data_IF_802400895875
#
_entry.id   IF_802400895875
#
_cell.length_a   1.000
_cell.length_b   1.000
_cell.length_c   1.000
_cell.angle_alpha   90.00
_cell.angle_beta   90.00
_cell.angle_gamma   90.00
#
_symmetry.space_group_name_H-M   'P 1'
#
loop_
_entity.id
_entity.type
_entity.pdbx_description
1 polymer ?
#
# COMPACT_ATOMS: atom_id res chain seq x y z
N UNK A 1 -2.70 -6.10 -13.97
CA UNK A 1 -3.97 -5.92 -14.82
C UNK A 1 -3.99 -4.24 -15.31
N UNK A 2 -3.39 -3.74 -14.64
CA UNK A 2 -3.43 -1.84 -15.55
C UNK A 2 -2.92 -2.05 -16.87
N UNK A 3 -1.45 -2.61 -17.33
CA UNK A 3 -1.09 -2.60 -18.79
C UNK A 3 -2.20 -3.25 -19.63
N UNK A 4 -2.70 -3.88 -19.05
CA UNK A 4 -4.22 -4.57 -20.04
C UNK A 4 -5.24 -3.60 -20.42
N UNK A 5 -5.72 -2.72 -19.02
CA UNK A 5 -6.51 -1.60 -19.44
C UNK A 5 -5.69 -0.35 -19.86
N UNK A 6 -4.78 -0.32 -19.72
CA UNK A 6 -4.12 0.61 -20.73
C UNK A 6 -4.05 0.34 -22.10
N UNK A 7 -4.34 -0.58 -22.40
CA UNK A 7 -4.39 -1.22 -23.82
C UNK A 7 -6.04 -1.13 -24.57
N UNK A 8 -6.84 -0.91 -23.29
CA UNK A 8 -8.22 -1.09 -24.28
C UNK A 8 -8.41 0.46 -25.45
N UNK A 9 -8.08 -0.68 -26.61
CA UNK A 9 -8.76 0.46 -27.98
C UNK A 9 -10.52 0.18 -27.67
N UNK A 10 -11.26 0.79 -28.59
CA UNK A 10 -12.82 1.02 -28.74
C UNK A 10 -12.57 -0.20 -29.20
N UNK A 11 -13.32 -1.86 -29.11
CA UNK A 11 -13.84 -2.78 -29.04
C UNK A 11 -13.23 -3.63 -28.40
N UNK A 12 -12.28 -3.86 -27.57
CA UNK A 12 -11.59 -4.38 -26.36
C UNK A 12 -12.65 -4.66 -25.20
N UNK A 13 -12.41 -5.87 -24.83
CA UNK A 13 -13.23 -6.28 -23.80
C UNK A 13 -12.19 -6.83 -23.02
N UNK A 14 -11.93 -6.40 -21.73
CA UNK A 14 -11.15 -6.98 -20.67
C UNK A 14 -12.06 -7.74 -19.63
N UNK A 15 -11.89 -8.81 -19.38
CA UNK A 15 -11.88 -10.08 -18.27
C UNK A 15 -11.29 -10.50 -17.28
N UNK A 16 -11.20 -10.18 -15.92
CA UNK A 16 -10.48 -10.89 -14.85
C UNK A 16 -10.93 -12.20 -14.77
N UNK A 17 -9.70 -13.12 -14.12
CA UNK A 17 -9.40 -14.35 -14.22
C UNK A 17 -9.52 -14.58 -12.91
N UNK A 18 -10.35 -15.42 -11.88
CA UNK A 18 -10.59 -14.79 -10.59
C UNK A 18 -9.55 -16.15 -9.98
N UNK A 19 -8.19 -16.03 -10.21
CA UNK A 19 -7.29 -17.06 -10.08
C UNK A 19 -6.97 -17.43 -8.07
N UNK A 20 -6.87 -15.95 -7.79
CA UNK A 20 -6.79 -16.16 -6.38
C UNK A 20 -7.96 -16.41 -5.26
N UNK A 21 -9.36 -16.10 -6.33
CA UNK A 21 -10.47 -16.19 -5.22
C UNK A 21 -10.71 -17.81 -5.31
N UNK A 22 -10.46 -18.87 -5.90
CA UNK A 22 -10.13 -19.99 -5.42
C UNK A 22 -9.04 -20.63 -4.16
N UNK A 23 -8.41 -19.80 -4.12
CA UNK A 23 -7.33 -19.98 -2.86
C UNK A 23 -7.91 -19.50 -1.68
N UNK A 24 -8.28 -18.19 -1.66
CA UNK A 24 -8.81 -17.67 -0.66
C UNK A 24 -9.95 -17.08 -0.34
N UNK A 25 -10.53 -17.00 -1.45
CA UNK A 25 -12.30 -16.52 -1.22
C UNK A 25 -12.87 -17.45 -0.02
N UNK A 26 -13.74 -16.85 0.46
CA UNK A 26 -15.02 -17.35 1.24
C UNK A 26 -16.42 -17.47 0.17
N UNK A 27 -16.69 -18.52 -0.22
CA UNK A 27 -17.64 -18.48 -0.97
C UNK A 27 -18.50 -18.62 -0.52
N UNK A 28 -19.29 -18.13 0.79
CA UNK A 28 -20.21 -17.56 1.24
C UNK A 28 -20.22 -15.81 1.33
N UNK A 29 -19.28 -15.18 1.14
CA UNK A 29 -19.02 -14.17 1.03
C UNK A 29 -18.74 -13.90 -0.75
N UNK A 30 -18.98 -14.55 -1.87
CA UNK A 30 -18.31 -14.17 -2.74
C UNK A 30 -19.71 -12.83 -4.05
N UNK A 31 -21.11 -13.65 -3.14
CA UNK A 31 -22.03 -13.09 -3.73
C UNK A 31 -22.35 -11.63 -3.00
N UNK A 32 -21.54 -11.02 -2.36
CA UNK A 32 -21.54 -9.78 -1.46
C UNK A 32 -20.09 -8.61 -2.25
N UNK A 33 -19.46 -9.96 -2.72
CA UNK A 33 -17.87 -9.00 -3.43
C UNK A 33 -18.00 -9.00 -4.88
N UNK A 34 -18.93 -9.38 -5.69
CA UNK A 34 -18.60 -9.62 -7.11
C UNK A 34 -20.40 -9.97 -7.43
N UNK A 35 -21.14 -8.73 -8.11
CA UNK A 35 -22.48 -8.90 -8.74
C UNK A 35 -22.43 -10.16 -9.13
N UNK A 36 -23.59 -10.78 -9.51
CA UNK A 36 -23.85 -12.45 -9.99
C UNK A 36 -23.74 -11.87 -11.88
N UNK A 37 -24.05 -11.03 -12.53
CA UNK A 37 -24.22 -10.32 -13.07
C UNK A 37 -22.94 -9.87 -13.95
N UNK A 38 -21.97 -9.90 -13.49
CA UNK A 38 -20.92 -9.86 -13.57
C UNK A 38 -19.90 -11.28 -14.36
N UNK A 39 -20.27 -12.04 -13.78
CA UNK A 39 -19.89 -13.36 -14.01
C UNK A 39 -19.95 -13.92 -15.48
N UNK A 40 -18.72 -14.42 -16.04
CA UNK A 40 -18.89 -14.90 -17.66
C UNK A 40 -18.50 -16.46 -17.16
N UNK A 41 -19.45 -17.06 -17.83
CA UNK A 41 -19.28 -18.60 -18.35
C UNK A 41 -18.40 -18.55 -19.64
N UNK A 42 -17.46 -19.94 -19.59
CA UNK A 42 -17.03 -19.89 -21.02
C UNK A 42 -16.93 -21.13 -21.03
N UNK A 43 -18.04 -22.15 -21.75
CA UNK A 43 -18.40 -23.82 -21.66
C UNK A 43 -16.90 -24.31 -22.38
N UNK A 44 -16.14 -24.97 -21.52
CA UNK A 44 -14.60 -25.62 -22.82
C UNK A 44 -15.20 -27.19 -23.15
N UNK A 45 -14.64 -27.74 -24.13
CA UNK A 45 -14.81 -28.73 -25.13
C UNK A 45 -14.11 -30.05 -24.28
N UNK A 46 -14.60 -31.06 -23.99
CA UNK A 46 -13.46 -32.29 -23.60
C UNK A 46 -12.12 -32.23 -23.96
N UNK A 47 -12.15 -31.96 -25.53
CA UNK A 47 -10.23 -32.15 -25.79
C UNK A 47 -9.70 -30.76 -25.05
N UNK A 48 -9.92 -29.87 -25.08
CA UNK A 48 -9.72 -28.21 -23.97
C UNK A 48 -9.36 -28.65 -22.55
N UNK A 49 -10.15 -29.23 -21.79
CA UNK A 49 -10.23 -29.93 -20.78
C UNK A 49 -8.94 -30.82 -20.75
N UNK A 50 -8.71 -32.08 -21.08
CA UNK A 50 -8.06 -32.29 -21.04
C UNK A 50 -6.77 -31.53 -21.21
N UNK A 51 -6.80 -31.41 -22.63
CA UNK A 51 -5.02 -30.46 -22.61
C UNK A 51 -4.80 -29.43 -21.49
N UNK A 52 -5.84 -28.77 -20.53
CA UNK A 52 -5.48 -27.77 -19.77
C UNK A 52 -4.74 -29.11 -18.30
N UNK A 53 -5.86 -30.28 -17.85
CA UNK A 53 -5.47 -30.62 -16.92
C UNK A 53 -3.99 -31.08 -17.13
N UNK A 54 -3.78 -31.59 -18.37
CA UNK A 54 -2.49 -32.36 -18.81
C UNK A 54 -1.09 -31.06 -18.74
N UNK A 55 -1.48 -29.65 -19.33
CA UNK A 55 -0.59 -28.72 -18.69
C UNK A 55 0.00 -28.33 -17.02
N UNK A 56 -1.52 -28.20 -16.21
CA UNK A 56 -1.39 -28.15 -15.22
C UNK A 56 -0.58 -28.90 -14.58
N UNK A 57 -0.33 -30.33 -14.69
CA UNK A 57 0.47 -31.54 -14.18
C UNK A 57 2.25 -31.53 -14.39
N UNK A 58 1.93 -30.64 -15.63
CA UNK A 58 3.47 -30.38 -16.02
C UNK A 58 3.97 -29.90 -14.99
N UNK A 59 3.13 -28.60 -14.34
CA UNK A 59 4.29 -27.84 -13.65
C UNK A 59 4.45 -28.30 -11.98
N UNK A 60 5.56 -29.43 -11.96
CA UNK A 60 5.09 -30.40 -10.69
C UNK A 60 5.79 -29.67 -9.26
N UNK A 61 6.47 -28.32 -9.69
CA UNK A 61 7.00 -27.69 -8.67
C UNK A 61 5.94 -27.02 -8.00
N UNK A 62 4.64 -27.14 -8.64
CA UNK A 62 3.32 -26.36 -8.09
C UNK A 62 2.70 -27.27 -7.36
N UNK A 63 2.84 -28.10 -8.41
CA UNK A 63 0.99 -28.89 -7.89
C UNK A 63 1.65 -30.21 -7.59
N UNK A 64 2.96 -30.40 -6.74
CA UNK A 64 3.58 -31.82 -6.08
C UNK A 64 3.87 -30.93 -4.51
N UNK A 65 4.10 -31.82 -3.84
CA UNK A 65 4.83 -31.24 -2.51
C UNK A 65 6.72 -30.67 -2.95
N UNK A 66 7.04 -30.03 -2.50
CA UNK A 66 8.75 -29.66 -2.67
C UNK A 66 9.58 -30.33 -2.24
N UNK A 67 9.31 -31.31 -1.14
CA UNK A 67 10.03 -32.43 -0.89
C UNK A 67 9.03 -33.70 -0.09
N UNK A 68 9.64 -35.13 0.05
CA UNK A 68 9.03 -35.61 0.85
C UNK A 68 9.32 -35.72 2.29
N UNK A 69 9.34 -34.58 2.71
CA UNK A 69 9.35 -34.53 3.93
C UNK A 69 7.71 -34.69 4.56
N UNK A 70 7.23 -35.44 5.48
CA UNK A 70 5.90 -35.20 6.39
C UNK A 70 5.73 -33.55 6.35
N UNK A 71 4.81 -33.45 6.12
CA UNK A 71 3.67 -32.22 6.11
C UNK A 71 4.23 -31.04 5.11
N UNK A 72 4.74 -31.18 4.40
CA UNK A 72 5.13 -30.41 2.68
C UNK A 72 3.71 -30.35 1.92
N UNK A 73 3.02 -29.47 2.04
CA UNK A 73 1.90 -29.61 0.87
C UNK A 73 2.36 -28.64 -0.29
N UNK A 74 1.24 -29.08 -1.48
CA UNK A 74 1.61 -28.23 -2.99
C UNK A 74 1.51 -26.60 -2.78
N UNK A 75 2.09 -26.28 -3.70
CA UNK A 75 1.63 -24.85 -3.41
C UNK A 75 0.02 -24.49 -4.32
N UNK A 76 -0.19 -25.19 -4.99
CA UNK A 76 -1.11 -25.56 -5.70
C UNK A 76 -2.09 -26.70 -4.89
N UNK A 77 -2.72 -26.79 -4.34
CA UNK A 77 -3.49 -27.85 -4.05
C UNK A 77 -4.45 -28.20 -4.27
N UNK A 78 -5.09 -29.75 -4.36
CA UNK A 78 -5.92 -30.33 -4.85
C UNK A 78 -7.34 -29.87 -5.15
N UNK A 79 -7.92 -28.81 -4.04
CA UNK A 79 -9.29 -28.31 -4.17
C UNK A 79 -9.22 -27.44 -5.08
N UNK A 80 -7.54 -26.03 -5.17
CA UNK A 80 -7.52 -25.95 -6.30
C UNK A 80 -7.01 -25.96 -7.56
N UNK A 81 -6.72 -27.37 -8.06
CA UNK A 81 -6.65 -27.62 -9.18
C UNK A 81 -7.94 -28.34 -9.38
N UNK A 82 -8.61 -28.70 -8.76
CA UNK A 82 -10.08 -29.15 -9.07
C UNK A 82 -10.82 -28.11 -9.27
N UNK A 83 -10.63 -26.69 -9.43
CA UNK A 83 -11.62 -25.90 -10.00
C UNK A 83 -10.90 -25.30 -11.47
N UNK A 84 -9.77 -25.57 -11.91
CA UNK A 84 -9.30 -25.05 -13.23
C UNK A 84 -9.82 -26.69 -14.01
N UNK A 85 -9.82 -28.28 -13.56
CA UNK A 85 -10.30 -29.07 -14.37
C UNK A 85 -11.70 -29.06 -14.60
N UNK A 86 -12.38 -28.21 -14.70
CA UNK A 86 -13.54 -28.17 -14.96
C UNK A 86 -14.15 -28.18 -16.46
N UNK A 87 -15.35 -28.25 -16.80
CA UNK A 87 -15.82 -28.24 -17.83
C UNK A 87 -16.06 -27.07 -18.43
N UNK A 88 -15.64 -25.49 -18.01
CA UNK A 88 -16.15 -24.77 -17.82
C UNK A 88 -14.87 -23.64 -17.29
N UNK A 89 -14.59 -22.22 -17.34
CA UNK A 89 -14.00 -21.28 -16.86
C UNK A 89 -15.10 -20.26 -16.99
N UNK A 90 -14.66 -19.72 -15.50
CA UNK A 90 -15.31 -18.55 -15.06
C UNK A 90 -14.45 -17.03 -15.62
N UNK A 91 -15.05 -15.85 -15.73
CA UNK A 91 -14.42 -14.80 -15.77
C UNK A 91 -15.27 -14.03 -15.25
N UNK A 92 -14.63 -12.67 -14.69
CA UNK A 92 -15.58 -11.50 -14.16
C UNK A 92 -15.39 -10.55 -15.23
N UNK A 93 -16.67 -10.33 -15.90
CA UNK A 93 -17.15 -8.86 -16.78
C UNK A 93 -16.83 -7.46 -15.80
N UNK A 94 -16.34 -6.49 -16.73
CA UNK A 94 -16.21 -5.51 -15.77
C UNK A 94 -14.58 -5.32 -15.81
N UNK A 95 -14.03 -3.82 -15.96
CA UNK A 95 -12.93 -3.80 -15.25
C UNK A 95 -12.53 -4.31 -13.98
N UNK A 96 -11.29 -4.55 -13.64
CA UNK A 96 -11.44 -5.18 -12.56
C UNK A 96 -11.97 -3.86 -11.44
N UNK A 97 -13.35 -3.95 -10.88
CA UNK A 97 -13.56 -2.76 -10.10
C UNK A 97 -12.38 -2.13 -9.78
N UNK A 98 -12.26 -0.75 -10.16
CA UNK A 98 -11.05 0.05 -9.04
C UNK A 98 -11.42 -0.14 -7.44
N UNK A 99 -11.74 -1.06 -7.32
CA UNK A 99 -12.88 -1.72 -5.42
C UNK A 99 -11.81 -2.93 -5.50
N UNK A 100 -10.43 -3.08 -5.58
CA UNK A 100 -9.80 -3.26 -4.03
C UNK A 100 -9.82 -2.47 -3.38
N UNK A 101 -10.82 -2.69 -2.26
CA UNK A 101 -11.36 -1.72 -1.27
C UNK A 101 -10.10 -1.28 -0.08
N UNK A 102 -9.66 -0.22 0.04
CA UNK A 102 -8.61 0.27 0.72
C UNK A 102 -8.83 -0.97 2.06
N UNK A 103 -7.58 -1.36 2.90
CA UNK A 103 -8.02 -1.86 4.27
C UNK A 103 -8.72 -1.36 5.08
N UNK A 104 -9.40 -2.31 5.86
CA UNK A 104 -10.69 -1.90 6.61
C UNK A 104 -10.08 -1.69 7.85
N UNK A 105 -10.59 -0.33 8.69
CA UNK A 105 -9.97 -0.02 10.06
C UNK A 105 -10.28 -1.12 10.87
N UNK A 106 -10.95 -1.88 10.92
CA UNK A 106 -11.02 -2.58 12.31
C UNK A 106 -9.81 -3.88 11.90
N UNK A 107 -8.92 -4.31 11.00
CA UNK A 107 -7.93 -5.01 11.05
C UNK A 107 -6.78 -3.96 11.67
N UNK A 108 -6.96 -2.69 11.64
CA UNK A 108 -5.32 -2.16 12.21
C UNK A 108 -5.76 -2.40 13.59
N UNK A 109 -6.81 -2.05 13.70
CA UNK A 109 -6.95 -2.11 15.25
C UNK A 109 -7.39 -3.50 16.03
N UNK A 110 -7.60 -4.23 15.27
CA UNK A 110 -6.94 -5.39 15.79
C UNK A 110 -5.86 -5.89 15.74
N UNK A 111 -5.02 -5.62 15.09
CA UNK A 111 -3.48 -5.78 15.35
C UNK A 111 -2.73 -4.66 16.05
N UNK A 112 -3.19 -4.18 16.57
CA UNK A 112 -2.25 -3.12 17.58
C UNK A 112 -3.17 -3.77 19.02
N UNK A 113 -4.34 -4.03 18.94
CA UNK A 113 -4.85 -4.53 20.11
C UNK A 113 -4.63 -5.49 20.57
N UNK A 114 -3.84 -6.94 19.74
CA UNK A 114 -3.65 -8.12 19.95
C UNK A 114 -2.04 -7.89 20.22
N UNK A 115 -1.21 -6.94 19.85
CA UNK A 115 0.36 -7.01 19.21
C UNK A 115 0.83 -5.15 20.14
N UNK A 116 1.72 -5.35 20.63
CA UNK A 116 2.57 -4.57 21.27
C UNK A 116 3.26 -3.68 20.07
N UNK A 117 3.73 -4.85 19.43
CA UNK A 117 4.37 -3.88 18.35
C UNK A 117 4.18 -4.77 17.26
N UNK A 118 3.24 -4.43 16.65
CA UNK A 118 3.41 -6.00 15.59
C UNK A 118 3.98 -5.68 14.18
N UNK A 119 5.00 -4.77 14.11
CA UNK A 119 5.85 -4.48 12.69
C UNK A 119 7.23 -4.09 13.38
N UNK A 120 7.41 -4.49 14.45
CA UNK A 120 8.62 -4.35 15.24
C UNK A 120 9.16 -2.43 14.98
N UNK A 121 8.35 -1.67 15.06
CA UNK A 121 8.86 -0.10 15.00
C UNK A 121 9.82 0.48 15.70
N UNK A 122 9.74 -0.66 17.25
CA UNK A 122 10.44 0.13 18.14
C UNK A 122 11.89 -1.03 18.44
N UNK A 123 11.78 -2.29 17.83
CA UNK A 123 12.63 -3.14 18.56
C UNK A 123 13.85 -3.66 17.49
N UNK A 124 13.31 -3.37 15.96
CA UNK A 124 13.97 -3.64 14.87
C UNK A 124 15.02 -3.21 14.29
N UNK A 125 16.20 -3.49 13.96
CA UNK A 125 16.82 -2.92 13.40
C UNK A 125 16.75 -2.38 11.91
N UNK A 126 15.96 -3.32 11.05
CA UNK A 126 16.10 -2.81 9.90
C UNK A 126 14.52 -1.55 10.03
N UNK A 127 13.43 -1.20 10.49
CA UNK A 127 13.01 -0.48 10.76
C UNK A 127 13.83 1.31 11.67
N UNK A 128 14.42 0.75 12.67
CA UNK A 128 15.02 1.74 12.99
C UNK A 128 16.09 2.83 12.00
N UNK A 129 16.55 2.05 11.24
CA UNK A 129 18.15 2.03 9.52
C UNK A 129 16.84 2.55 8.50
N UNK A 130 16.08 2.27 8.17
CA UNK A 130 14.62 2.80 7.24
C UNK A 130 14.55 4.22 7.84
N UNK A 131 14.00 4.30 9.09
CA UNK A 131 13.58 6.26 9.85
C UNK A 131 14.68 6.48 9.66
N UNK A 132 16.36 6.37 10.04
CA UNK A 132 17.10 7.37 9.67
C UNK A 132 17.52 7.68 8.37
N UNK A 133 17.28 6.97 7.36
CA UNK A 133 17.61 7.07 6.42
C UNK A 133 16.60 8.05 5.74
N UNK A 134 15.25 7.65 5.94
CA UNK A 134 14.16 8.45 5.91
C UNK A 134 14.21 10.04 5.93
N UNK A 135 14.88 10.39 7.86
CA UNK A 135 15.26 11.47 8.51
C UNK A 135 16.23 12.16 7.77
N UNK A 136 17.51 11.32 7.14
CA UNK A 136 18.24 11.97 6.25
C UNK A 136 18.32 12.16 5.09
N UNK A 137 17.38 11.63 4.38
CA UNK A 137 16.40 12.13 2.62
C UNK A 137 15.78 13.59 2.75
N UNK A 138 15.47 13.83 4.25
CA UNK A 138 14.88 15.06 4.17
C UNK A 138 15.01 16.24 4.09
N UNK A 139 15.20 17.07 2.87
CA UNK A 139 16.18 18.03 2.68
C UNK A 139 16.25 19.45 2.97
N UNK A 140 15.54 19.60 3.96
CA UNK A 140 15.25 20.95 4.73
C UNK A 140 16.08 20.74 6.09
N UNK A 141 16.72 21.39 6.58
CA UNK A 141 17.18 21.19 7.77
C UNK A 141 15.76 21.19 9.33
N UNK A 142 14.97 22.62 8.97
CA UNK A 142 13.75 22.14 9.72
C UNK A 142 13.04 22.44 9.05
N UNK A 143 11.22 21.98 9.24
CA UNK A 143 9.70 21.87 8.83
C UNK A 143 9.09 23.14 10.19
N UNK A 144 8.10 23.86 9.53
CA UNK A 144 7.29 24.32 10.41
C UNK A 144 5.97 23.24 10.92
N UNK A 145 5.67 22.98 9.75
CA UNK A 145 4.54 21.93 10.47
C UNK A 145 4.83 20.73 9.28
N UNK A 146 5.10 19.46 10.04
CA UNK A 146 4.57 18.10 9.70
C UNK A 146 3.38 17.48 9.71
N UNK A 147 3.02 16.52 8.31
CA UNK A 147 1.81 15.57 8.99
C UNK A 147 2.00 14.43 8.36
N UNK A 148 2.09 13.59 9.00
CA UNK A 148 2.55 12.14 9.20
C UNK A 148 1.07 11.19 8.58
N UNK A 149 1.24 10.63 7.66
CA UNK A 149 -0.01 9.94 7.33
C UNK A 149 -0.08 8.53 7.86
N UNK A 150 -0.73 7.72 8.98
CA UNK A 150 -0.22 6.39 9.47
C UNK A 150 0.55 6.81 10.61
N UNK A 151 0.53 7.20 11.45
CA UNK A 151 1.68 7.48 12.35
C UNK A 151 1.46 5.97 13.34
N UNK A 152 0.83 5.10 13.23
CA UNK A 152 0.55 4.40 14.47
C UNK A 152 1.22 4.57 15.74
N UNK A 153 2.04 3.77 16.32
CA UNK A 153 2.53 4.29 17.72
C UNK A 153 3.16 5.55 18.09
N UNK A 154 3.63 6.26 16.61
CA UNK A 154 3.89 7.97 16.90
C UNK A 154 5.65 7.98 16.56
N UNK A 155 6.55 6.20 16.57
CA UNK A 155 8.04 5.99 16.89
C UNK A 155 8.21 7.01 15.84
N UNK A 156 8.17 7.36 14.57
CA UNK A 156 8.51 8.42 13.53
C UNK A 156 8.10 9.72 13.56
N UNK A 157 7.09 10.08 14.19
CA UNK A 157 6.51 10.89 14.86
C UNK A 157 7.36 11.94 15.69
N UNK A 158 7.78 11.37 16.86
CA UNK A 158 8.97 11.65 17.99
C UNK A 158 10.06 11.79 17.27
N UNK A 159 10.51 11.15 16.03
CA UNK A 159 11.83 11.56 15.44
C UNK A 159 11.67 12.44 14.38
N UNK A 160 10.27 12.77 14.10
CA UNK A 160 10.26 14.10 13.20
C UNK A 160 10.05 15.28 14.06
N UNK A 161 10.00 14.96 15.48
CA UNK A 161 9.96 16.55 16.26
C UNK A 161 11.01 17.16 16.31
N UNK A 162 12.14 16.04 15.92
CA UNK A 162 13.59 17.07 16.24
C UNK A 162 13.55 17.79 14.80
N UNK A 163 13.04 17.65 13.87
CA UNK A 163 13.32 18.29 12.46
C UNK A 163 11.84 19.24 11.99
N UNK A 164 11.24 19.34 13.04
CA UNK A 164 9.84 19.83 12.69
C UNK A 164 9.58 21.27 14.07
N UNK A 165 8.60 22.13 13.70
CA UNK A 165 8.35 23.10 15.08
C UNK A 165 6.85 22.12 15.32
N UNK A 166 6.20 21.68 14.63
CA UNK A 166 5.09 20.43 15.09
C UNK A 166 5.11 19.89 14.25
N UNK A 167 4.20 18.76 14.66
CA UNK A 167 4.14 17.66 13.71
C UNK A 167 2.87 17.00 14.26
N UNK A 168 2.15 16.90 13.26
CA UNK A 168 0.52 16.14 13.06
C UNK A 168 1.20 14.23 12.88
N UNK A 169 0.30 13.90 13.90
CA UNK A 169 0.34 12.38 13.44
C UNK A 169 -1.25 12.13 13.15
N UNK A 170 -1.39 11.25 12.21
CA UNK A 170 -2.70 10.86 12.12
C UNK A 170 -2.94 9.49 11.75
N UNK A 171 -4.12 8.58 12.36
CA UNK A 171 -4.12 7.05 12.55
C UNK A 171 -5.64 6.91 12.39
N UNK A 172 -6.24 5.54 11.76
CA UNK A 172 -7.65 5.35 12.50
C UNK A 172 -7.52 4.25 13.68
N UNK A 173 -6.40 3.71 13.78
CA UNK A 173 -6.36 3.41 15.19
C UNK A 173 -6.93 3.95 16.48
N UNK A 174 -7.14 3.72 17.18
CA UNK A 174 -7.72 4.45 18.42
C UNK A 174 -6.23 3.62 19.85
N UNK A 175 -5.91 2.16 19.76
CA UNK A 175 -4.94 1.73 20.38
C UNK A 175 -3.83 2.14 19.95
N UNK A 176 -3.08 2.27 18.04
CA UNK A 176 -2.31 3.15 18.02
C UNK A 176 -2.07 4.15 18.86
N UNK A 177 -2.87 4.77 18.69
CA UNK A 177 -3.06 6.66 19.21
C UNK A 177 -2.67 6.91 20.73
N UNK A 178 -3.31 5.77 21.22
CA UNK A 178 -2.86 5.95 22.84
C UNK A 178 -1.69 5.60 23.18
N UNK A 179 -1.07 4.69 22.60
CA UNK A 179 0.66 4.19 22.92
C UNK A 179 0.84 5.75 22.23
N UNK A 180 0.80 6.32 21.24
CA UNK A 180 1.51 7.50 20.73
C UNK A 180 1.63 8.47 21.58
N UNK A 181 0.50 8.54 22.13
CA UNK A 181 0.09 9.90 23.32
C UNK A 181 1.53 9.50 24.54
N UNK A 182 1.72 8.25 25.27
CA UNK A 182 1.94 8.07 26.13
C UNK A 182 3.17 8.14 26.03
N UNK A 183 3.98 7.90 24.58
CA UNK A 183 5.61 7.75 24.03
C UNK A 183 5.67 9.31 24.29
N UNK A 184 5.11 10.13 23.46
CA UNK A 184 5.20 11.41 23.29
C UNK A 184 5.16 12.24 24.67
N UNK A 185 4.51 12.16 25.16
CA UNK A 185 3.80 12.65 26.67
C UNK A 185 3.14 14.31 26.51
N UNK A 186 2.98 14.82 27.31
CA UNK A 186 2.47 15.89 27.61
C UNK A 186 3.42 17.36 27.24
N UNK A 187 3.08 18.29 26.61
CA UNK A 187 3.37 19.51 26.34
C UNK A 187 4.69 19.00 24.81
N UNK A 188 4.80 18.11 24.14
CA UNK A 188 5.54 17.83 23.18
C UNK A 188 4.92 18.47 21.73
N UNK A 189 6.03 18.79 20.99
CA UNK A 189 5.41 19.56 19.57
C UNK A 189 4.20 18.37 18.44
N UNK A 190 4.76 17.34 19.24
CA UNK A 190 3.74 16.13 18.62
C UNK A 190 2.22 16.50 18.62
N UNK A 191 1.33 15.92 18.14
CA UNK A 191 -0.05 16.17 18.00
C UNK A 191 -0.41 14.89 17.40
N UNK A 192 -1.63 14.35 18.01
CA UNK A 192 -2.00 13.01 17.12
C UNK A 192 -3.63 13.62 17.11
N UNK A 193 -4.30 12.68 15.92
CA UNK A 193 -5.57 12.99 15.29
C UNK A 193 -6.00 11.41 15.05
N UNK A 194 -7.25 10.90 16.00
CA UNK A 194 -7.46 9.74 15.13
C UNK A 194 -8.75 10.51 13.71
N UNK A 195 -8.19 9.62 12.31
CA UNK A 195 -8.65 9.75 11.56
C UNK A 195 -8.55 8.83 10.29
N UNK A 196 -9.65 8.65 9.60
CA UNK A 196 -9.68 7.64 8.45
C UNK A 196 -9.30 7.95 7.33
N UNK A 197 -8.17 7.93 6.59
CA UNK A 197 -7.52 8.95 5.47
C UNK A 197 -7.97 7.62 4.27
N UNK A 198 -8.37 8.43 3.18
CA UNK A 198 -7.96 9.53 2.71
C UNK A 198 -9.10 10.06 2.88
N UNK A 199 -10.58 10.05 3.53
CA UNK A 199 -11.48 10.48 3.42
C UNK A 199 -11.80 11.59 4.35
N UNK A 200 -11.06 11.28 5.76
CA UNK A 200 -10.87 12.54 6.73
C UNK A 200 -10.06 13.18 6.96
N UNK A 201 -9.39 13.96 6.21
CA UNK A 201 -8.32 14.63 5.61
C UNK A 201 -7.94 15.81 6.69
N UNK A 202 -7.12 16.10 7.37
CA UNK A 202 -6.53 17.13 8.55
C UNK A 202 -6.57 18.37 7.49
N UNK A 203 -7.52 19.43 8.54
CA UNK A 203 -7.37 20.79 7.91
C UNK A 203 -6.14 21.50 7.99
N UNK A 204 -5.39 22.54 6.93
CA UNK A 204 -4.38 22.96 7.22
C UNK A 204 -3.44 23.03 6.05
N UNK A 205 -2.18 23.43 6.09
CA UNK A 205 -1.22 23.43 5.67
C UNK A 205 0.13 22.90 6.06
N UNK A 206 0.96 22.28 5.31
CA UNK A 206 2.29 21.92 5.43
C UNK A 206 3.15 21.83 4.53
N UNK A 207 4.23 21.82 5.36
CA UNK A 207 5.47 22.13 4.39
C UNK A 207 6.41 21.00 4.60
N UNK A 208 5.88 19.68 5.20
CA UNK A 208 6.28 18.50 5.16
C UNK A 208 5.18 17.47 5.19
N UNK A 209 4.71 16.58 4.07
CA UNK A 209 3.73 15.55 4.63
C UNK A 209 4.77 13.75 4.44
N UNK A 210 4.80 13.23 5.37
CA UNK A 210 5.28 12.36 5.17
C UNK A 210 4.22 11.15 5.02
N UNK A 211 4.69 10.05 3.74
CA UNK A 211 3.82 8.66 3.91
C UNK A 211 4.89 7.20 3.90
N UNK A 212 4.75 6.95 4.89
CA UNK A 212 5.81 5.66 5.20
C UNK A 212 4.61 4.48 5.46
N UNK A 213 4.95 3.58 4.64
CA UNK A 213 3.98 2.30 4.73
C UNK A 213 2.35 2.27 4.60
N UNK A 214 1.62 2.71 4.07
CA UNK A 214 0.25 3.52 4.24
C UNK A 214 0.00 2.90 3.21
N UNK A 215 0.52 3.33 1.92
CA UNK A 215 -0.21 3.81 0.77
C UNK A 215 -0.70 2.60 -0.30
N UNK A 216 0.36 1.67 0.20
CA UNK A 216 -0.34 -0.04 -0.50
C UNK A 216 -1.44 -0.25 0.29
N UNK A 217 -2.45 0.00 1.43
CA UNK A 217 -3.29 -0.12 2.22
C UNK A 217 -4.61 0.08 1.38
N UNK A 218 -3.54 1.13 0.26
CA UNK A 218 -5.08 2.61 -0.15
C UNK A 218 -5.80 1.36 -1.34
N UNK A 219 -7.03 1.41 -2.01
CA UNK A 219 -6.81 1.80 -3.59
C UNK A 219 -6.46 1.90 -4.19
N UNK A 220 -6.66 2.29 -5.00
CA UNK A 220 -5.98 2.70 -6.50
C UNK A 220 -7.02 4.19 -6.73
N UNK A 221 -8.29 4.15 -6.28
CA UNK A 221 -8.83 5.20 -6.11
C UNK A 221 -8.66 6.07 -5.06
N UNK A 222 -8.48 5.35 -3.64
CA UNK A 222 -8.32 6.34 -2.58
C UNK A 222 -6.58 6.87 -2.42
N UNK A 223 -6.08 5.56 -3.14
CA UNK A 223 -4.23 6.33 -3.41
C UNK A 223 -4.21 7.83 -4.22
N UNK A 224 -5.53 7.86 -5.24
CA UNK A 224 -5.37 9.47 -6.16
C UNK A 224 -6.15 10.42 -5.24
N UNK A 225 -6.98 9.78 -4.78
CA UNK A 225 -7.67 10.94 -4.11
C UNK A 225 -6.69 11.35 -2.71
N UNK A 226 -5.67 10.83 -1.87
CA UNK A 226 -4.90 10.83 -1.19
C UNK A 226 -3.63 11.90 -2.04
N UNK A 227 -3.42 11.71 -3.31
CA UNK A 227 -2.47 12.39 -3.62
C UNK A 227 -2.91 14.09 -4.33
N UNK A 228 -3.68 13.98 -4.28
CA UNK A 228 -5.04 15.46 -4.75
C UNK A 228 -5.00 15.63 -3.06
N UNK A 229 -5.20 15.51 -2.29
CA UNK A 229 -5.40 15.68 -0.67
C UNK A 229 -3.74 16.10 0.32
N UNK A 230 -3.22 15.63 -0.68
CA UNK A 230 -1.30 15.83 -0.28
C UNK A 230 -1.20 16.83 -0.81
N UNK A 231 -1.24 16.83 -2.14
CA UNK A 231 -0.93 18.23 -3.45
C UNK A 231 -1.52 19.59 -2.53
N UNK A 232 -2.89 19.52 -2.16
CA UNK A 232 -3.88 20.04 -1.98
C UNK A 232 -3.37 21.02 -0.47
N UNK A 233 -2.64 19.68 0.34
CA UNK A 233 -2.39 20.69 1.55
C UNK A 233 -1.01 20.80 2.04
N UNK A 234 -0.30 20.54 0.82
CA UNK A 234 1.61 21.21 0.84
C UNK A 234 1.44 22.86 0.72
N UNK A 235 2.38 23.18 1.24
CA UNK A 235 2.69 24.77 0.93
C UNK A 235 3.47 24.84 -0.52
N UNK A 236 3.74 26.07 -0.72
CA UNK A 236 4.39 25.87 -1.85
C UNK A 236 5.72 25.68 -2.78
N UNK A 237 6.61 25.49 -1.18
CA UNK A 237 8.01 25.12 -0.87
C UNK A 237 7.78 23.39 -0.21
N UNK A 238 6.66 22.61 -0.05
CA UNK A 238 6.42 21.68 0.80
C UNK A 238 6.86 20.27 -0.18
N UNK A 239 7.67 19.78 1.06
CA UNK A 239 8.41 18.44 1.13
C UNK A 239 6.77 17.35 0.65
N UNK A 240 7.05 16.29 0.18
CA UNK A 240 6.30 14.79 0.23
C UNK A 240 7.60 13.54 0.06
N UNK A 241 7.68 13.12 1.09
CA UNK A 241 8.71 12.23 1.56
C UNK A 241 7.83 11.11 1.35
N UNK A 242 8.08 9.60 0.72
CA UNK A 242 7.47 8.43 0.42
C UNK A 242 8.41 7.30 0.71
N UNK A 243 8.02 6.71 1.60
CA UNK A 243 8.65 5.45 2.31
C UNK A 243 7.56 3.78 2.31
N UNK A 244 8.04 2.93 1.76
CA UNK A 244 7.24 1.70 1.13
C UNK A 244 8.31 0.12 1.27
N UNK A 245 7.83 -0.55 2.14
CA UNK A 245 7.96 -1.90 1.84
C UNK A 245 7.65 -2.31 0.28
N UNK A 246 8.77 -2.96 -0.50
CA UNK A 246 8.49 -3.38 -1.42
C UNK A 246 8.05 -4.42 -2.11
N UNK A 247 8.14 -5.52 -1.15
CA UNK A 247 7.31 -7.08 -1.46
C UNK A 247 5.85 -6.85 -1.07
N UNK A 248 5.48 -8.44 -1.81
CA UNK A 248 4.06 -8.78 -1.63
C UNK A 248 3.23 -8.51 -0.23
N UNK A 249 2.32 -7.46 0.08
CA UNK A 249 1.54 -7.97 1.42
C UNK A 249 0.55 -8.32 0.99
N UNK A 250 0.22 -9.60 2.24
CA UNK A 250 -1.11 -9.84 2.08
C UNK A 250 -2.22 -9.33 2.29
N UNK A 251 -2.83 -9.65 1.84
CA UNK A 251 -4.46 -8.22 1.76
C UNK A 251 -3.96 -6.74 1.49
N UNK A 252 -2.81 -6.39 0.78
CA UNK A 252 -2.86 -5.00 0.65
C UNK A 252 -3.24 -4.80 -0.97
N UNK A 253 -4.13 -4.00 -1.25
CA UNK A 253 -4.63 -3.46 -2.60
C UNK A 253 -3.33 -3.22 -3.79
N UNK A 254 -2.23 -2.37 -3.45
CA UNK A 254 -1.03 -2.56 -4.03
C UNK A 254 -0.24 -3.04 -3.32
N UNK A 255 1.15 -3.12 -3.94
CA UNK A 255 2.94 -2.58 -3.14
C UNK A 255 3.32 -1.68 -3.41
N UNK A 256 4.48 -1.34 -2.94
CA UNK A 256 5.64 -0.24 -2.69
C UNK A 256 5.73 0.49 -3.66
N UNK A 257 6.01 -0.18 -4.95
CA UNK A 257 6.64 -0.10 -6.36
C UNK A 257 5.58 1.02 -6.74
N UNK A 258 4.16 0.14 -6.93
CA UNK A 258 2.67 0.79 -7.92
C UNK A 258 2.66 2.28 -6.82
N UNK A 259 2.55 2.29 -5.61
CA UNK A 259 2.58 3.46 -5.21
C UNK A 259 3.26 4.39 -5.56
N UNK A 260 4.72 4.37 -5.80
CA UNK A 260 5.61 5.48 -6.04
C UNK A 260 5.51 5.26 -7.29
N UNK A 261 5.04 4.53 -8.12
CA UNK A 261 4.75 4.77 -9.70
C UNK A 261 3.54 5.63 -9.74
N UNK A 262 2.47 5.60 -8.98
CA UNK A 262 1.39 6.81 -8.66
C UNK A 262 1.90 8.17 -8.26
N UNK A 263 2.61 7.96 -7.65
CA UNK A 263 2.96 9.61 -6.73
C UNK A 263 3.97 10.07 -7.83
N UNK A 264 4.98 9.46 -8.77
CA UNK A 264 5.80 9.59 -9.75
C UNK A 264 4.78 9.98 -10.50
N UNK A 265 3.96 9.60 -11.09
CA UNK A 265 3.52 10.10 -12.24
C UNK A 265 2.02 11.65 -12.70
N UNK A 266 2.28 12.28 -11.35
CA UNK A 266 2.18 13.48 -11.14
C UNK A 266 2.37 14.32 -11.72
N UNK A 267 2.37 15.93 -11.93
CA UNK A 267 2.47 16.76 -12.55
C UNK A 267 2.65 17.94 -10.95
N UNK A 268 1.93 17.49 -9.93
CA UNK A 268 1.83 18.27 -8.93
C UNK A 268 3.16 18.79 -7.82
N UNK A 269 3.97 17.92 -8.41
CA UNK A 269 5.43 17.62 -7.52
C UNK A 269 6.27 17.38 -8.56
N UNK A 270 7.60 17.60 -8.25
CA UNK A 270 8.93 16.75 -8.77
C UNK A 270 9.77 16.48 -8.04
N UNK A 271 10.04 14.83 -8.24
CA UNK A 271 10.81 13.79 -7.47
C UNK A 271 12.12 14.48 -7.42
N UNK A 272 12.81 14.66 -6.06
CA UNK A 272 14.29 15.31 -5.96
C UNK A 272 15.04 13.97 -5.48
N UNK A 273 14.87 13.14 -4.94
CA UNK A 273 15.67 11.71 -4.55
C UNK A 273 14.99 10.77 -5.04
N UNK A 274 15.45 9.73 -5.22
CA UNK A 274 15.07 7.80 -5.28
C UNK A 274 16.46 7.47 -4.43
N UNK A 275 15.61 6.24 -3.17
CA UNK A 275 16.57 5.59 -2.78
C UNK A 275 15.68 4.08 -2.76
N UNK A 276 16.85 3.30 -3.58
CA UNK A 276 16.12 2.06 -4.27
C UNK A 276 16.97 0.98 -3.28
N UNK A 277 16.42 0.16 -2.43
CA UNK A 277 17.05 -1.32 -2.25
C UNK A 277 15.95 -2.23 -2.62
N UNK A 278 16.21 -3.60 -2.40
CA UNK A 278 15.67 -4.89 -1.93
C UNK A 278 14.15 -5.00 -1.61
N UNK A 279 14.28 -4.10 -0.36
CA UNK A 279 13.01 -4.43 0.72
C UNK A 279 12.32 -3.16 0.88
N UNK A 280 12.76 -2.30 0.76
CA UNK A 280 12.47 -0.51 0.64
C UNK A 280 12.91 0.37 -0.87
N UNK A 281 11.38 1.18 -0.76
CA UNK A 281 11.56 2.08 -1.61
C UNK A 281 11.04 3.93 -0.99
N UNK A 282 12.40 4.40 -0.99
CA UNK A 282 12.21 6.20 -0.54
C UNK A 282 12.21 7.10 -1.50
N UNK A 283 11.26 7.78 -1.73
CA UNK A 283 11.25 8.78 -2.80
C UNK A 283 11.10 10.45 -2.04
N UNK A 284 11.67 11.36 -2.39
CA UNK A 284 11.47 12.61 -2.16
C UNK A 284 10.41 13.61 -2.86
N UNK A 285 9.85 14.41 -3.02
CA UNK A 285 9.38 14.86 -4.29
C UNK A 285 9.17 16.43 -3.10
N UNK A 286 9.12 17.05 -4.48
CA UNK A 286 9.19 18.95 -3.53
C UNK A 286 7.78 19.43 -4.77
N UNK A 287 7.24 20.43 -4.23
CA UNK A 287 6.07 20.50 -4.84
C UNK A 287 6.45 22.06 -6.03
N UNK A 288 5.93 21.70 -6.79
CA UNK A 288 6.07 22.28 -8.13
C UNK A 288 5.74 23.80 -8.20
N UNK A 289 7.31 25.05 -8.15
CA UNK A 289 7.30 26.12 -7.56
C UNK A 289 7.92 26.38 -6.36
N UNK A 290 8.54 25.67 -5.63
CA UNK A 290 9.52 25.52 -4.20
C UNK A 290 10.60 25.99 -4.81
N UNK A 291 11.71 26.49 -3.42
CA UNK A 291 12.84 26.73 -3.96
C UNK A 291 13.78 25.46 -3.60
N UNK A 292 15.15 25.51 -4.25
CA UNK A 292 15.77 24.56 -3.85
C UNK A 292 16.53 24.53 -2.75
N UNK A 293 16.60 23.37 -2.16
CA UNK A 293 17.40 23.17 -1.03
C UNK A 293 18.51 24.58 -0.56
N UNK A 294 19.54 23.98 -1.57
CA UNK A 294 20.66 24.92 -1.72
C UNK A 294 20.80 26.09 -1.87
N UNK A 295 19.06 26.55 -2.22
CA UNK A 295 19.06 28.35 -2.18
C UNK A 295 19.17 29.23 -0.78
N UNK A 296 18.63 27.89 0.50
CA UNK A 296 18.36 27.80 1.54
C UNK A 296 20.14 28.27 2.46
N UNK A 297 21.30 27.77 1.97
CA UNK A 297 22.33 27.97 2.56
C UNK A 297 23.05 28.23 1.04
N UNK A 298 23.26 29.73 0.93
CA UNK A 298 24.40 30.17 0.12
C UNK A 298 25.67 29.29 -0.15
N UNK A 299 26.09 29.92 -1.44
CA UNK A 299 28.01 29.13 -1.40
C UNK A 299 28.66 30.11 -0.52
N UNK A 300 29.26 29.45 0.91
CA UNK A 300 30.15 30.33 1.51
C UNK A 300 31.19 30.47 0.73
#
# INVERSE_FOLDING_TARGET
PEAALAVQGPGVRVVGYPIWLWHWGDPDALDEEIPRDAWRKLALTQSVVAAKTTAIGRHTSQVAPPTDADGSEAIVHERMVAHFTRPLELFVDGAPSDTAASAAAHTFEEYFRTHEDPWGFETSWYEERKRQTLLAALPHRRYRHALELGCATGVLSGALAARADTVLGVDMSVTALERAHQRTGSGSAVRFERRTLPHEWPHGRFDLVVLSEVGYYWSPADLDLARRRIASSLTEHGTLVACHWRRAIPDAPLNGDEVHAALGSGRAWKRMLRHLESDFILEVFERTGGVRPADEEGPR
#
